data_IF_240377128858
#
_entry.id   IF_240377128858
#
_cell.length_a   1.000
_cell.length_b   1.000
_cell.length_c   1.000
_cell.angle_alpha   90.00
_cell.angle_beta   90.00
_cell.angle_gamma   90.00
#
_symmetry.space_group_name_H-M   'P 1'
#
loop_
_entity.id
_entity.type
_entity.pdbx_description
1 polymer ?
#
# COMPACT_ATOMS: atom_id res chain seq x y z
N UNK A 1 4.84 41.01 -51.67
CA UNK A 1 4.28 39.73 -51.55
C UNK A 1 3.62 39.79 -50.02
N UNK A 2 2.30 40.39 -49.63
CA UNK A 2 2.08 40.12 -48.74
C UNK A 2 1.45 39.16 -48.23
N UNK A 3 1.81 38.58 -47.25
CA UNK A 3 1.34 37.52 -46.77
C UNK A 3 0.33 37.29 -45.67
N UNK A 4 -1.13 36.78 -46.34
CA UNK A 4 -2.47 36.76 -45.55
C UNK A 4 -2.33 36.70 -44.02
N UNK A 5 -2.62 37.30 -42.71
CA UNK A 5 -2.41 36.94 -41.90
C UNK A 5 -4.44 36.58 -41.48
N UNK A 6 -4.25 35.26 -41.30
CA UNK A 6 -5.40 34.56 -40.90
C UNK A 6 -5.54 35.13 -39.87
N UNK A 7 -6.53 36.10 -39.67
CA UNK A 7 -7.22 36.74 -37.99
C UNK A 7 -8.01 35.73 -38.27
N UNK A 8 -7.44 34.26 -36.37
CA UNK A 8 -8.74 33.58 -36.11
C UNK A 8 -9.85 34.35 -35.81
N UNK A 9 -11.10 34.31 -36.15
CA UNK A 9 -12.11 34.85 -35.49
C UNK A 9 -12.17 34.82 -33.66
N UNK A 10 -12.34 35.72 -33.01
CA UNK A 10 -12.71 35.61 -31.84
C UNK A 10 -13.79 35.05 -30.99
N UNK A 11 -14.37 34.66 -31.84
CA UNK A 11 -15.31 33.57 -31.23
C UNK A 11 -14.79 32.39 -31.21
N UNK A 12 -14.40 32.13 -32.56
CA UNK A 12 -13.45 30.71 -31.77
C UNK A 12 -12.51 30.24 -30.87
N UNK A 13 -11.71 31.71 -30.46
CA UNK A 13 -11.11 31.78 -29.23
C UNK A 13 -11.55 31.77 -28.34
N UNK A 14 -13.05 32.85 -27.97
CA UNK A 14 -13.88 32.52 -26.81
C UNK A 14 -14.50 31.28 -26.18
N UNK A 15 -14.70 30.41 -27.82
CA UNK A 15 -14.92 29.15 -27.73
C UNK A 15 -14.15 28.14 -27.28
N UNK A 16 -12.87 28.04 -27.64
CA UNK A 16 -11.87 27.39 -27.06
C UNK A 16 -11.42 27.43 -25.21
N UNK A 17 -12.01 28.49 -25.25
CA UNK A 17 -11.35 29.42 -23.82
C UNK A 17 -12.48 28.68 -23.01
N UNK A 18 -13.78 28.50 -23.08
CA UNK A 18 -14.87 28.00 -22.53
C UNK A 18 -14.65 26.72 -22.45
N UNK A 19 -14.59 25.58 -23.59
CA UNK A 19 -14.06 24.25 -23.86
C UNK A 19 -13.11 23.92 -22.52
N UNK A 20 -11.94 24.72 -22.79
CA UNK A 20 -10.89 24.50 -21.18
C UNK A 20 -10.96 24.96 -20.05
N UNK A 21 -11.90 25.64 -19.69
CA UNK A 21 -12.10 26.43 -18.54
C UNK A 21 -13.45 24.68 -18.53
N UNK A 22 -14.22 24.88 -18.44
CA UNK A 22 -15.59 23.75 -18.38
C UNK A 22 -14.51 22.37 -18.72
N UNK A 23 -13.34 21.71 -19.08
CA UNK A 23 -12.66 20.57 -19.28
C UNK A 23 -11.44 20.83 -17.40
N UNK A 24 -11.31 22.06 -17.50
CA UNK A 24 -10.33 22.13 -16.07
C UNK A 24 -11.35 21.67 -14.75
N UNK A 25 -12.11 22.43 -14.86
CA UNK A 25 -13.63 22.07 -13.75
C UNK A 25 -13.94 20.79 -13.43
N UNK A 26 -14.28 19.79 -14.49
CA UNK A 26 -14.56 18.19 -14.99
C UNK A 26 -13.16 17.36 -14.08
N UNK A 27 -11.91 18.19 -14.38
CA UNK A 27 -11.11 17.34 -13.85
C UNK A 27 -10.91 17.27 -12.65
N UNK A 28 -11.05 18.35 -11.91
CA UNK A 28 -11.39 19.16 -10.54
C UNK A 28 -12.08 18.57 -9.75
N UNK A 29 -13.29 18.43 -10.42
CA UNK A 29 -14.54 17.76 -9.81
C UNK A 29 -14.25 16.13 -9.83
N UNK A 30 -13.67 15.69 -10.91
CA UNK A 30 -13.36 14.15 -10.94
C UNK A 30 -12.77 13.39 -9.91
N UNK A 31 -13.49 12.19 -8.97
CA UNK A 31 -12.47 11.78 -8.17
C UNK A 31 -11.36 11.30 -8.42
N UNK A 32 -10.87 11.11 -7.12
CA UNK A 32 -9.63 10.70 -6.95
C UNK A 32 -8.65 9.64 -6.08
N UNK A 33 -8.11 8.70 -6.21
CA UNK A 33 -7.20 8.45 -5.02
C UNK A 33 -5.99 9.70 -4.04
N UNK A 34 -6.23 9.75 -2.76
CA UNK A 34 -5.29 10.21 -2.01
C UNK A 34 -4.36 9.85 -1.35
N UNK A 35 -4.71 8.47 -0.59
CA UNK A 35 -4.12 7.97 -0.06
C UNK A 35 -4.47 6.47 0.01
N UNK A 36 -3.73 5.68 0.66
CA UNK A 36 -3.78 4.23 0.46
C UNK A 36 -2.87 3.65 1.69
N UNK A 37 -3.45 2.51 1.94
CA UNK A 37 -2.28 1.43 3.34
C UNK A 37 -2.55 0.26 2.77
N UNK A 38 -1.31 -0.31 2.88
CA UNK A 38 0.25 0.07 3.14
C UNK A 38 0.41 0.66 2.16
N UNK A 39 1.34 1.74 2.32
CA UNK A 39 1.89 2.12 1.07
C UNK A 39 2.60 1.44 -0.04
N UNK A 40 2.93 1.87 -0.54
CA UNK A 40 3.52 1.21 -2.33
C UNK A 40 4.99 1.40 -1.67
N UNK A 41 5.22 -0.10 -2.04
CA UNK A 41 6.60 -0.60 -1.81
C UNK A 41 7.12 -0.54 -0.52
N UNK A 42 6.22 -0.58 0.50
CA UNK A 42 6.15 -1.09 2.03
C UNK A 42 6.66 -2.36 2.19
N UNK A 43 7.34 -2.92 2.97
CA UNK A 43 8.15 -4.16 2.89
C UNK A 43 7.93 -4.58 4.70
N UNK A 44 7.48 -6.05 4.74
CA UNK A 44 8.02 -6.62 6.17
C UNK A 44 6.66 -6.09 7.12
N UNK A 45 5.11 -6.05 5.84
CA UNK A 45 3.86 -5.66 6.11
C UNK A 45 3.61 -6.72 7.04
N UNK A 46 2.30 -6.64 8.50
CA UNK A 46 1.73 -7.54 9.07
C UNK A 46 0.87 -8.56 7.81
N UNK A 47 0.80 -9.85 7.92
CA UNK A 47 0.09 -10.34 7.52
C UNK A 47 -1.77 -10.52 7.12
N UNK A 48 -1.87 -9.31 8.72
CA UNK A 48 -3.09 -9.16 9.02
C UNK A 48 -3.53 -8.13 8.57
N UNK A 49 -2.84 -7.42 7.98
CA UNK A 49 -2.87 -6.22 7.58
C UNK A 49 -4.17 -5.48 6.63
N UNK A 50 -4.94 -4.95 7.12
CA UNK A 50 -6.13 -4.20 6.46
C UNK A 50 -5.19 -3.67 5.22
N UNK A 51 -6.57 -3.37 3.88
CA UNK A 51 -6.39 -2.21 2.82
C UNK A 51 -7.14 -1.33 2.98
N UNK A 52 -6.62 -0.21 3.11
CA UNK A 52 -7.31 1.58 3.00
C UNK A 52 -7.19 2.24 2.24
N UNK A 53 -8.19 2.66 1.15
CA UNK A 53 -8.03 3.45 0.16
C UNK A 53 -9.05 4.66 0.23
N UNK A 54 -8.64 5.58 0.23
CA UNK A 54 -8.73 6.96 0.05
C UNK A 54 -9.31 7.76 -0.78
N UNK A 55 -10.05 8.40 -0.72
CA UNK A 55 -10.65 9.35 -1.85
C UNK A 55 -10.91 10.25 -1.42
N UNK A 56 -10.97 11.55 -2.59
CA UNK A 56 -11.12 13.10 -2.28
C UNK A 56 -12.56 13.39 -1.83
N UNK A 57 -13.50 12.39 -2.79
CA UNK A 57 -14.74 12.88 -2.40
C UNK A 57 -15.61 11.46 -1.76
N UNK A 58 -16.64 11.49 -1.26
CA UNK A 58 -17.65 9.89 -1.34
C UNK A 58 -17.68 9.38 -2.91
N UNK A 59 -17.53 8.22 -3.20
CA UNK A 59 -17.85 6.92 -4.90
C UNK A 59 -19.02 6.03 -3.98
N UNK A 60 -19.55 5.94 -5.43
CA UNK A 60 -19.93 4.68 -5.68
C UNK A 60 -19.74 3.61 -5.08
N UNK A 61 -20.41 2.80 -4.16
CA UNK A 61 -19.57 1.43 -3.73
C UNK A 61 -19.52 0.35 -5.04
N UNK A 62 -20.50 -0.07 -5.13
CA UNK A 62 -20.67 -0.53 -6.45
C UNK A 62 -19.94 0.03 -7.54
N UNK A 63 -19.58 0.75 -7.96
CA UNK A 63 -18.83 1.00 -9.28
C UNK A 63 -17.22 0.77 -8.87
N UNK A 64 -16.44 1.44 -7.29
CA UNK A 64 -15.22 0.96 -6.93
C UNK A 64 -15.11 -0.56 -6.47
N UNK A 65 -15.96 -1.00 -5.84
CA UNK A 65 -15.80 -2.53 -5.83
C UNK A 65 -15.51 -3.96 -6.86
N UNK A 66 -16.61 -3.23 -8.07
CA UNK A 66 -16.30 -3.62 -9.49
C UNK A 66 -15.19 -3.87 -10.14
N UNK A 67 -14.38 -2.42 -9.84
CA UNK A 67 -13.18 -2.55 -10.37
C UNK A 67 -12.36 -2.66 -9.05
N UNK A 68 -12.13 -3.30 -8.12
CA UNK A 68 -11.02 -3.43 -7.52
C UNK A 68 -10.39 -4.61 -7.74
N UNK A 69 -9.09 -5.36 -7.49
CA UNK A 69 -8.59 -6.22 -8.05
C UNK A 69 -6.95 -5.85 -6.78
N UNK A 70 -7.19 -7.46 -6.53
CA UNK A 70 -5.87 -7.68 -5.74
C UNK A 70 -5.90 -8.98 -5.76
N UNK A 71 -4.73 -8.97 -5.71
CA UNK A 71 -3.44 -10.44 -6.11
C UNK A 71 -2.50 -10.24 -5.06
N UNK A 72 -2.41 -11.39 -4.14
CA UNK A 72 -3.27 -12.72 -4.65
C UNK A 72 -4.52 -12.39 -4.19
N UNK A 73 -5.57 -13.28 -4.84
CA UNK A 73 -7.18 -12.99 -4.66
C UNK A 73 -7.17 -13.96 -3.37
N UNK A 74 -8.00 -12.91 -1.95
CA UNK A 74 -8.61 -13.33 -0.82
C UNK A 74 -9.74 -13.50 -0.45
N UNK A 75 -10.73 -13.69 -0.38
CA UNK A 75 -11.95 -13.88 0.40
C UNK A 75 -11.62 -12.82 1.47
N UNK A 76 -12.45 -11.83 1.44
CA UNK A 76 -12.64 -10.72 2.30
C UNK A 76 -13.88 -9.94 2.53
N UNK A 77 -14.22 -8.95 3.21
CA UNK A 77 -14.98 -7.95 3.48
C UNK A 77 -15.05 -6.68 2.92
N UNK A 78 -15.32 -5.82 2.27
CA UNK A 78 -15.44 -4.53 1.93
C UNK A 78 -16.08 -3.67 2.50
N UNK A 79 -15.88 -2.44 3.25
CA UNK A 79 -16.42 -2.01 4.39
C UNK A 79 -15.87 -0.22 3.96
N UNK A 80 -17.05 0.43 3.62
CA UNK A 80 -17.12 1.68 3.46
C UNK A 80 -17.21 2.83 4.86
N UNK A 81 -16.18 3.95 4.95
CA UNK A 81 -16.37 4.92 6.61
C UNK A 81 -15.74 5.71 5.67
N UNK A 82 -17.18 6.84 5.13
CA UNK A 82 -16.77 7.98 4.84
C UNK A 82 -16.58 7.78 3.07
N UNK A 83 -15.37 8.48 3.21
CA UNK A 83 -14.64 8.54 1.55
C UNK A 83 -13.27 7.30 1.60
N UNK A 84 -13.44 6.24 2.77
CA UNK A 84 -12.52 5.51 2.59
C UNK A 84 -12.89 3.97 2.85
N UNK A 85 -12.50 4.07 1.49
CA UNK A 85 -12.69 2.22 1.21
C UNK A 85 -11.72 1.37 2.22
N UNK A 86 -12.03 0.18 3.00
CA UNK A 86 -11.18 -0.72 3.95
C UNK A 86 -11.92 -2.00 3.29
N UNK A 87 -10.84 -3.11 2.88
CA UNK A 87 -10.28 -4.32 2.76
C UNK A 87 -9.91 -5.06 4.15
N UNK A 88 -10.98 -5.90 4.73
CA UNK A 88 -10.66 -6.99 5.38
C UNK A 88 -10.41 -8.15 5.19
N UNK A 89 -9.25 -9.03 4.76
CA UNK A 89 -9.34 -10.09 4.20
C UNK A 89 -9.60 -11.41 5.38
N UNK A 90 -9.99 -12.14 4.91
CA UNK A 90 -11.20 -13.02 5.77
C UNK A 90 -9.80 -14.38 6.08
N UNK A 91 -8.61 -13.81 5.96
CA UNK A 91 -7.58 -14.74 5.98
C UNK A 91 -6.13 -14.26 5.90
N UNK A 92 -5.15 -14.65 6.59
CA UNK A 92 -4.04 -13.93 6.66
C UNK A 92 -3.19 -13.57 5.27
N UNK A 93 -2.64 -12.70 4.60
CA UNK A 93 -2.55 -12.73 3.29
C UNK A 93 -0.76 -13.69 3.47
N UNK A 94 -0.67 -14.35 2.24
CA UNK A 94 0.58 -14.96 2.23
C UNK A 94 1.55 -14.62 2.69
N UNK A 95 2.50 -14.90 3.91
CA UNK A 95 3.74 -14.59 4.21
C UNK A 95 4.65 -14.68 3.13
N UNK A 96 5.72 -13.93 3.12
CA UNK A 96 6.84 -13.48 1.94
C UNK A 96 6.27 -12.97 0.42
N UNK A 97 4.98 -13.17 0.52
CA UNK A 97 4.06 -12.27 -0.80
C UNK A 97 4.50 -11.31 -1.18
N UNK A 98 4.03 -10.48 -2.20
CA UNK A 98 3.87 -9.62 -3.13
C UNK A 98 2.53 -9.43 -3.22
N UNK A 99 1.97 -8.18 -2.48
CA UNK A 99 0.63 -7.86 -3.10
C UNK A 99 0.36 -6.71 -3.78
N UNK A 100 -0.11 -6.98 -4.80
CA UNK A 100 -0.96 -6.11 -5.52
C UNK A 100 -1.67 -5.61 -5.95
N UNK A 101 -2.66 -4.42 -5.51
CA UNK A 101 -3.57 -3.62 -5.44
C UNK A 101 -3.91 -2.70 -7.00
N UNK A 102 -4.64 -3.46 -7.80
CA UNK A 102 -5.12 -1.87 -8.77
C UNK A 102 -6.58 -1.55 -8.56
N UNK A 103 -6.89 -0.71 -8.84
CA UNK A 103 -8.20 0.22 -9.18
C UNK A 103 -8.06 0.57 -10.34
N UNK A 104 -9.22 0.04 -11.47
CA UNK A 104 -9.29 0.33 -12.62
C UNK A 104 -9.63 1.51 -12.83
N UNK A 105 -9.38 2.75 -13.83
CA UNK A 105 -9.90 3.52 -14.15
C UNK A 105 -11.79 3.50 -14.61
N UNK A 106 -12.25 4.70 -14.24
CA UNK A 106 -13.54 4.50 -14.59
C UNK A 106 -14.53 4.40 -13.36
N UNK A 107 -14.08 4.33 -12.27
CA UNK A 107 -14.94 4.25 -10.77
C UNK A 107 -15.76 5.74 -10.86
N UNK A 108 -17.05 5.54 -10.29
CA UNK A 108 -17.64 7.10 -10.62
C UNK A 108 -17.60 7.33 -8.57
N UNK A 109 -17.81 8.70 -8.76
CA UNK A 109 -17.86 8.99 -7.62
C UNK A 109 -19.89 9.30 -7.03
N UNK A 110 -20.36 9.46 -6.59
CA UNK A 110 -22.05 10.08 -6.10
C UNK A 110 -22.32 10.94 -7.01
N UNK A 111 -21.14 11.84 -7.52
CA UNK A 111 -21.80 13.15 -8.44
C UNK A 111 -21.10 12.36 -9.72
N UNK A 112 -21.46 11.10 -9.78
CA UNK A 112 -21.26 10.64 -11.67
C UNK A 112 -20.38 10.60 -12.60
N UNK A 113 -19.22 11.59 -11.76
CA UNK A 113 -18.31 11.53 -12.82
C UNK A 113 -17.17 10.70 -12.46
N UNK A 114 -16.34 10.04 -13.51
CA UNK A 114 -15.22 8.82 -13.34
C UNK A 114 -14.02 9.20 -13.14
N UNK A 115 -13.72 8.74 -12.55
CA UNK A 115 -12.33 8.74 -11.98
C UNK A 115 -11.56 8.53 -13.09
N UNK A 116 -10.46 9.24 -13.17
CA UNK A 116 -9.40 9.57 -14.20
C UNK A 116 -8.28 8.87 -13.93
N UNK A 117 -7.93 7.66 -14.81
CA UNK A 117 -6.54 6.81 -14.93
C UNK A 117 -7.08 5.60 -14.19
N UNK A 118 -5.88 4.33 -13.93
CA UNK A 118 -5.99 3.87 -13.05
C UNK A 118 -4.78 3.68 -12.51
N UNK A 119 -5.05 3.09 -10.74
CA UNK A 119 -4.57 3.46 -9.68
C UNK A 119 -3.79 2.05 -9.38
N UNK A 120 -2.59 1.37 -9.23
CA UNK A 120 -1.92 0.61 -8.97
C UNK A 120 -0.70 0.67 -8.43
N UNK A 121 -0.95 -0.04 -6.88
CA UNK A 121 0.37 -0.24 -5.82
C UNK A 121 0.75 -1.52 -5.35
N UNK A 122 1.38 -1.88 -4.70
CA UNK A 122 2.15 -3.08 -4.07
C UNK A 122 2.67 -3.02 -3.00
N UNK A 123 2.50 -3.90 -2.37
CA UNK A 123 3.65 -4.26 -0.84
C UNK A 123 3.76 -5.33 -0.42
N UNK A 124 5.08 -5.88 0.17
CA UNK A 124 5.46 -6.99 0.70
C UNK A 124 5.42 -7.61 2.10
N UNK A 125 4.46 -8.46 2.36
CA UNK A 125 3.88 -9.74 2.95
C UNK A 125 5.08 -9.86 3.67
N UNK A 126 5.78 -9.78 5.41
CA UNK A 126 6.74 -9.77 6.20
C UNK A 126 7.09 -11.59 6.56
N UNK A 127 7.91 -12.06 6.23
CA UNK A 127 7.92 -13.65 6.96
C UNK A 127 7.95 -13.38 8.65
N UNK A 128 7.01 -14.02 9.69
CA UNK A 128 7.54 -14.51 10.53
C UNK A 128 8.64 -14.75 11.11
N UNK A 129 9.52 -13.86 12.03
CA UNK A 129 10.63 -14.88 12.52
C UNK A 129 10.68 -14.84 14.19
N UNK A 130 11.42 -16.09 14.20
CA UNK A 130 12.01 -16.55 15.86
C UNK A 130 13.33 -15.82 16.09
N UNK A 131 13.52 -15.34 16.89
CA UNK A 131 14.86 -14.38 17.85
C UNK A 131 15.24 -15.33 18.86
N UNK A 132 16.23 -16.28 19.06
CA UNK A 132 16.11 -17.46 20.30
C UNK A 132 17.70 -17.12 20.73
N UNK A 133 18.21 -17.31 22.03
CA UNK A 133 19.08 -17.97 22.49
C UNK A 133 19.70 -19.05 22.34
N UNK A 134 20.83 -19.61 21.35
CA UNK A 134 21.48 -20.74 21.63
C UNK A 134 23.11 -21.05 21.76
N UNK A 135 23.53 -21.71 22.51
CA UNK A 135 22.95 -22.93 23.12
C UNK A 135 22.29 -22.19 24.30
N UNK A 136 21.29 -22.60 24.89
CA UNK A 136 20.75 -22.47 25.83
C UNK A 136 21.35 -22.89 27.53
N UNK A 137 22.89 -23.04 27.31
CA UNK A 137 23.90 -23.17 28.71
C UNK A 137 25.27 -22.94 27.66
N UNK A 138 26.05 -22.73 28.86
CA UNK A 138 27.04 -21.73 28.09
C UNK A 138 27.48 -20.63 27.64
N UNK A 139 28.10 -20.42 26.59
CA UNK A 139 28.47 -18.97 25.64
C UNK A 139 27.01 -19.01 24.82
N UNK A 140 25.85 -18.34 24.98
CA UNK A 140 24.88 -18.07 24.08
C UNK A 140 25.37 -17.18 23.26
N UNK A 141 24.81 -17.32 21.77
CA UNK A 141 24.08 -16.23 21.01
C UNK A 141 22.86 -16.29 20.67
N UNK A 142 22.47 -14.46 19.96
CA UNK A 142 21.43 -14.70 19.47
C UNK A 142 21.35 -14.78 17.81
N UNK A 143 20.06 -15.73 18.04
CA UNK A 143 19.99 -16.03 16.26
C UNK A 143 18.37 -15.79 15.53
N UNK A 144 18.70 -15.47 15.23
CA UNK A 144 17.11 -15.28 14.08
C UNK A 144 17.07 -16.67 13.29
N UNK A 145 15.74 -16.60 12.78
CA UNK A 145 14.85 -17.70 12.10
C UNK A 145 14.01 -17.44 11.58
N UNK A 146 13.87 -17.36 10.07
CA UNK A 146 12.62 -17.28 9.11
C UNK A 146 11.64 -18.32 9.53
N UNK A 147 10.10 -18.25 9.48
CA UNK A 147 9.35 -19.49 10.09
C UNK A 147 9.07 -19.55 8.25
N UNK A 148 9.71 -20.09 7.34
CA UNK A 148 9.18 -20.02 5.72
C UNK A 148 9.91 -21.30 5.13
N UNK A 149 9.86 -21.69 4.29
CA UNK A 149 10.06 -22.86 3.52
C UNK A 149 11.69 -23.29 3.56
N UNK A 150 12.50 -22.14 3.79
CA UNK A 150 13.67 -22.77 3.56
C UNK A 150 14.46 -21.78 5.21
N UNK A 151 14.32 -22.73 6.14
CA UNK A 151 14.27 -22.57 7.71
C UNK A 151 15.73 -22.60 8.29
N UNK A 152 16.33 -21.51 8.19
CA UNK A 152 18.22 -21.61 8.30
C UNK A 152 18.35 -20.13 9.34
N UNK A 153 18.75 -20.80 10.56
CA UNK A 153 19.43 -19.88 11.29
C UNK A 153 20.59 -19.05 11.28
N UNK A 154 20.34 -17.59 11.49
CA UNK A 154 21.41 -16.98 11.12
C UNK A 154 21.31 -16.03 12.78
N UNK A 155 22.85 -16.00 13.16
CA UNK A 155 23.78 -15.66 14.32
C UNK A 155 23.64 -13.94 14.24
N UNK A 156 23.01 -13.38 14.85
CA UNK A 156 22.49 -12.19 14.97
C UNK A 156 23.80 -11.27 16.26
N UNK A 157 24.43 -12.04 17.08
CA UNK A 157 25.77 -11.56 17.73
C UNK A 157 26.58 -12.83 17.50
N UNK A 158 28.07 -11.90 17.81
CA UNK A 158 29.24 -12.84 18.02
C UNK A 158 29.74 -12.28 19.64
N UNK A 159 29.17 -12.45 20.67
CA UNK A 159 29.94 -11.78 21.50
C UNK A 159 31.46 -12.99 22.31
N UNK A 160 32.56 -12.15 23.04
CA UNK A 160 33.12 -13.02 23.75
C UNK A 160 32.53 -14.18 24.86
N UNK A 161 32.20 -13.27 25.97
CA UNK A 161 31.27 -14.26 26.83
C UNK A 161 29.75 -14.88 26.62
N UNK A 162 29.17 -14.38 26.05
CA UNK A 162 27.91 -14.38 25.27
C UNK A 162 26.76 -14.04 25.86
N UNK A 163 25.55 -14.00 25.84
CA UNK A 163 24.69 -12.91 25.83
C UNK A 163 23.72 -13.48 27.04
N UNK A 164 23.16 -12.37 28.11
CA UNK A 164 22.34 -13.24 29.04
C UNK A 164 20.57 -13.29 28.73
N UNK A 165 20.54 -11.83 28.21
CA UNK A 165 19.20 -11.69 27.81
C UNK A 165 18.69 -10.90 26.59
N UNK A 166 17.59 -10.82 26.37
CA UNK A 166 17.42 -9.57 24.77
C UNK A 166 15.84 -9.49 25.01
N UNK A 167 15.94 -8.06 24.51
CA UNK A 167 13.87 -7.87 24.36
C UNK A 167 13.87 -7.12 23.14
N UNK A 168 12.54 -7.61 22.09
CA UNK A 168 12.39 -7.22 20.98
C UNK A 168 10.89 -6.18 21.05
N UNK A 169 11.30 -4.77 20.49
CA UNK A 169 9.77 -4.21 20.16
C UNK A 169 8.57 -4.77 20.12
N UNK A 170 7.29 -3.86 20.42
CA UNK A 170 6.21 -4.38 20.02
C UNK A 170 6.31 -5.09 18.59
N UNK A 171 6.73 -3.61 17.88
CA UNK A 171 6.45 -3.76 16.27
C UNK A 171 8.27 -4.75 15.56
N UNK A 172 8.78 -5.65 16.67
CA UNK A 172 9.76 -6.20 16.22
C UNK A 172 10.87 -5.68 15.41
N UNK A 173 10.84 -4.23 15.27
CA UNK A 173 12.20 -3.24 14.58
C UNK A 173 13.33 -2.97 14.98
N UNK A 174 13.03 -3.27 16.43
CA UNK A 174 14.77 -2.78 17.70
C UNK A 174 14.83 -4.05 18.33
N UNK A 175 15.99 -4.85 18.50
CA UNK A 175 16.36 -5.69 19.34
C UNK A 175 17.56 -4.85 20.43
N UNK A 176 17.51 -5.30 21.74
CA UNK A 176 18.50 -5.07 22.70
C UNK A 176 18.43 -5.76 23.51
N UNK A 177 19.77 -5.77 23.57
CA UNK A 177 20.55 -7.34 24.26
C UNK A 177 21.64 -6.77 25.54
N UNK A 178 21.63 -7.87 26.16
CA UNK A 178 22.66 -7.65 27.37
C UNK A 178 23.67 -9.00 27.36
N UNK A 179 25.37 -8.35 27.21
CA UNK A 179 25.98 -9.15 27.18
C UNK A 179 27.12 -9.62 28.45
N UNK A 180 27.49 -11.29 28.97
CA UNK A 180 28.15 -11.07 29.91
C UNK A 180 29.47 -10.20 29.57
N UNK A 181 29.79 -9.28 30.61
CA UNK A 181 31.18 -8.58 30.89
C UNK A 181 31.89 -9.16 31.62
#
# INVERSE_FOLDING_TARGET
>A
MNKPTRRIPALIVIGIGIVIGMMLILITLAPRVTAFSPTSGSMGVSSMTHLTIRFNRPMSTLSVESRLQIEPALPGKLYWKEQDLIFVPDKPWPTGSTVNVTLLGGARGENRLPMIGRWSWSFDVGQPSLVYLWPGDGKSELYQMSLGPEVKPVPLTDSELGIQDYHISAEGSLLIYNAYA
#
